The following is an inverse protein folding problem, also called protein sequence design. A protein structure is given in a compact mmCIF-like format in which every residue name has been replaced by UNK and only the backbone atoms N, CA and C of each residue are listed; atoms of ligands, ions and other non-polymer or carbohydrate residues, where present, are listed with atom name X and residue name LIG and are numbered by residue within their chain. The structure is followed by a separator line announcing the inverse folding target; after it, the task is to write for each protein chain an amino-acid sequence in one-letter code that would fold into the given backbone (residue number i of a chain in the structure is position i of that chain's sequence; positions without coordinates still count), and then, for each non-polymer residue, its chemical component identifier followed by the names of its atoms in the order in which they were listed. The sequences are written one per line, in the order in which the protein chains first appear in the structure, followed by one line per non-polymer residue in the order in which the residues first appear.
data_IF_395596834920
#
_entry.id   IF_395596834920
#
_cell.length_a   1.000
_cell.length_b   1.000
_cell.length_c   1.000
_cell.angle_alpha   90.00
_cell.angle_beta   90.00
_cell.angle_gamma   90.00
#
_symmetry.space_group_name_H-M   'P 1'
#
loop_
_entity.id
_entity.type
_entity.pdbx_description
1 polymer ?
#
# COMPACT_ATOMS: atom_id res chain seq x y z
N UNK A 1 -8.89 12.11 9.82
CA UNK A 1 -8.15 11.48 10.43
C UNK A 1 -7.46 12.19 11.37
N UNK A 2 -7.35 11.74 12.75
CA UNK A 2 -5.83 11.91 13.34
C UNK A 2 -4.78 10.96 13.02
N UNK A 3 -3.82 10.92 13.34
CA UNK A 3 -2.48 10.87 13.51
C UNK A 3 -2.48 9.34 13.58
N UNK A 4 -2.81 8.87 14.83
CA UNK A 4 -3.01 7.82 15.63
C UNK A 4 -4.22 7.05 14.44
N UNK A 5 -4.92 7.48 14.43
CA UNK A 5 -6.26 6.50 13.17
C UNK A 5 -5.41 6.31 11.84
N UNK A 6 -4.49 7.29 11.64
CA UNK A 6 -3.84 6.90 10.02
C UNK A 6 -2.84 5.99 10.37
N UNK A 7 -1.99 6.20 11.35
CA UNK A 7 -0.91 4.85 11.88
C UNK A 7 -1.64 3.54 12.17
N UNK A 8 -2.47 3.18 12.64
CA UNK A 8 -3.53 2.12 12.74
C UNK A 8 -4.20 1.40 11.52
N UNK A 9 -4.51 2.52 10.74
CA UNK A 9 -5.24 2.13 9.16
C UNK A 9 -3.97 1.59 8.54
N UNK A 10 -2.87 2.55 8.36
CA UNK A 10 -1.84 2.49 7.70
C UNK A 10 -1.05 0.67 8.16
N UNK A 11 -1.17 0.16 9.24
CA UNK A 11 -1.01 -1.13 9.72
C UNK A 11 -1.63 -2.24 9.20
N UNK A 12 -2.78 -1.55 9.46
CA UNK A 12 -4.24 -2.60 8.60
C UNK A 12 -3.71 -3.08 7.17
N UNK A 13 -4.13 -1.69 6.39
CA UNK A 13 -3.87 -1.79 5.14
C UNK A 13 -2.60 -2.58 4.56
N UNK A 14 -1.56 -2.30 5.14
CA UNK A 14 -0.25 -3.02 4.94
C UNK A 14 -0.65 -4.88 5.05
N UNK A 15 -0.51 -4.80 6.28
CA UNK A 15 -1.05 -6.66 6.52
C UNK A 15 -1.86 -7.06 5.92
N UNK A 16 -3.21 -6.71 5.75
CA UNK A 16 -4.07 -7.18 4.19
C UNK A 16 -3.19 -7.07 2.90
N UNK A 17 -2.47 -6.18 2.18
CA UNK A 17 -2.32 -6.06 1.01
C UNK A 17 -1.20 -7.26 1.06
N UNK A 18 -0.14 -7.66 1.96
CA UNK A 18 0.47 -8.63 2.23
C UNK A 18 0.09 -10.03 2.08
N UNK A 19 -1.20 -10.08 3.05
CA UNK A 19 -2.03 -11.04 3.24
C UNK A 19 -2.66 -11.40 1.83
N UNK A 20 -2.99 -10.76 0.80
CA UNK A 20 -3.75 -10.87 -0.42
C UNK A 20 -2.84 -11.13 -1.50
N UNK A 21 -1.73 -10.78 -1.67
CA UNK A 21 -0.25 -10.98 -2.17
C UNK A 21 -0.37 -12.44 -2.36
N UNK A 22 0.51 -12.86 -0.99
CA UNK A 22 0.09 -14.38 -0.89
C UNK A 22 -0.85 -15.40 -0.86
N UNK A 23 -2.29 -14.97 -0.94
CA UNK A 23 -2.88 -15.88 -1.75
C UNK A 23 -3.37 -16.26 -3.12
N UNK A 24 -2.80 -14.80 -3.40
CA UNK A 24 -3.10 -14.74 -4.76
C UNK A 24 -2.02 -15.52 -5.41
N UNK A 25 -0.26 -15.71 -5.19
CA UNK A 25 0.51 -16.24 -5.35
C UNK A 25 0.16 -18.20 -5.37
N UNK A 26 0.04 -18.50 -4.13
CA UNK A 26 -0.88 -19.60 -3.26
C UNK A 26 -2.06 -20.12 -5.01
N UNK A 27 -2.67 -19.22 -5.00
CA UNK A 27 -4.00 -19.37 -5.79
C UNK A 27 -3.32 -19.69 -7.46
N UNK A 28 -2.51 -18.70 -7.86
CA UNK A 28 -2.01 -19.47 -9.17
C UNK A 28 -1.65 -20.96 -9.78
N UNK A 29 -1.54 -21.31 -8.62
CA UNK A 29 -1.27 -23.24 -8.66
C UNK A 29 -2.96 -23.82 -9.06
N UNK A 30 -3.83 -23.08 -8.38
CA UNK A 30 -4.85 -23.99 -8.58
C UNK A 30 -6.16 -24.18 -9.41
N UNK A 31 -5.85 -23.27 -10.87
CA UNK A 31 -6.29 -23.65 -11.77
C UNK A 31 -7.83 -22.64 -11.77
N UNK A 32 -7.78 -21.71 -11.12
CA UNK A 32 -9.00 -20.82 -11.41
C UNK A 32 -9.01 -19.32 -11.84
N UNK A 33 -10.21 -19.34 -12.66
CA UNK A 33 -9.81 -18.30 -13.50
C UNK A 33 -9.85 -16.60 -13.07
N UNK A 34 -10.21 -16.57 -12.03
CA UNK A 34 -10.36 -15.46 -11.22
C UNK A 34 -9.54 -15.35 -9.93
N UNK A 35 -8.85 -14.25 -9.89
CA UNK A 35 -8.25 -13.67 -8.63
C UNK A 35 -8.68 -12.45 -7.90
N UNK A 36 -9.92 -12.61 -7.50
CA UNK A 36 -9.93 -11.78 -6.20
C UNK A 36 -9.29 -10.85 -5.62
N UNK A 37 -7.79 -12.10 -4.67
CA UNK A 37 -7.51 -11.53 -3.87
C UNK A 37 -6.63 -10.10 -4.87
N UNK A 38 -6.28 -10.42 -6.03
CA UNK A 38 -5.50 -9.53 -7.38
C UNK A 38 -5.49 -8.05 -7.33
N UNK A 39 -7.50 -8.52 -7.60
CA UNK A 39 -8.28 -7.16 -7.23
C UNK A 39 -8.62 -6.44 -6.16
N UNK A 40 -8.41 -7.24 -4.80
CA UNK A 40 -8.51 -6.61 -3.30
C UNK A 40 -7.28 -5.45 -3.41
N UNK A 41 -5.69 -6.42 -3.62
CA UNK A 41 -4.64 -5.61 -3.49
C UNK A 41 -4.91 -4.55 -4.45
N UNK A 42 -5.56 -4.41 -5.44
CA UNK A 42 -5.17 -3.02 -6.16
C UNK A 42 -6.00 -1.96 -5.59
N UNK A 43 -6.90 -2.01 -5.21
CA UNK A 43 -8.23 -1.35 -4.12
C UNK A 43 -7.12 -1.26 -2.93
N UNK A 44 -6.91 -2.00 -2.27
CA UNK A 44 -6.02 -1.73 -0.68
C UNK A 44 -4.76 -0.93 -0.98
N UNK A 45 -3.84 -1.33 -2.47
CA UNK A 45 -2.83 -0.08 -2.74
C UNK A 45 -2.89 1.66 -2.77
N UNK A 46 -4.37 1.70 -3.68
CA UNK A 46 -5.28 3.23 -4.13
C UNK A 46 -5.72 3.68 -2.61
N UNK A 47 -6.10 2.90 -1.87
CA UNK A 47 -6.27 3.18 -0.52
C UNK A 47 -5.15 3.26 0.27
N UNK A 48 -4.11 2.78 0.68
CA UNK A 48 -2.97 3.11 0.78
C UNK A 48 -2.10 4.29 0.59
N UNK A 49 -2.14 4.59 -0.66
CA UNK A 49 -1.53 5.92 -1.41
C UNK A 49 -2.23 7.47 -0.84
N UNK A 50 -3.35 7.13 -0.80
CA UNK A 50 -4.49 8.24 -0.30
C UNK A 50 -4.26 8.59 1.13
N UNK A 51 -4.28 7.52 1.94
CA UNK A 51 -3.55 7.31 3.20
C UNK A 51 -2.28 8.48 3.69
N UNK A 52 -1.42 7.87 2.98
CA UNK A 52 0.48 8.56 3.12
C UNK A 52 -0.31 10.12 2.23
N UNK A 53 -0.68 10.12 1.53
CA UNK A 53 -1.58 11.58 0.96
C UNK A 53 -2.02 11.96 2.32
N UNK A 54 -3.40 11.74 2.84
CA UNK A 54 -3.66 12.21 4.46
C UNK A 54 -2.85 12.38 5.24
N UNK A 55 -2.19 11.55 5.21
CA UNK A 55 -0.78 11.85 6.67
C UNK A 55 0.01 12.78 6.10
N UNK A 56 0.56 13.43 4.56
CA UNK A 56 1.42 14.30 4.33
C UNK A 56 0.78 15.59 4.48
N UNK A 57 -0.56 15.75 4.14
CA UNK A 57 -1.16 16.76 4.34
C UNK A 57 -1.40 17.75 5.62
N UNK A 58 -1.58 16.42 6.74
CA UNK A 58 -2.29 16.48 8.24
C UNK A 58 -0.85 16.90 8.75
N UNK A 59 0.82 16.40 8.20
CA UNK A 59 2.19 17.15 9.11
C UNK A 59 2.22 18.10 8.53
N UNK A 60 1.96 18.40 7.39
CA UNK A 60 2.16 20.27 6.91
C UNK A 60 1.24 21.06 7.74
N UNK A 61 0.28 20.54 7.44
CA UNK A 61 -0.88 21.26 8.05
C UNK A 61 -0.65 21.92 9.57
N UNK A 62 0.10 21.01 10.29
CA UNK A 62 0.31 20.95 12.22
C UNK A 62 1.76 20.70 12.21
N UNK A 63 2.72 22.03 11.13
CA UNK A 63 3.98 22.44 11.21
C UNK A 63 4.69 20.90 12.00
N UNK A 64 4.36 20.25 11.47
CA UNK A 64 5.64 19.02 11.76
C UNK A 64 6.94 19.04 11.32
N UNK A 65 7.48 18.27 11.82
CA UNK A 65 8.99 17.97 11.78
C UNK A 65 9.49 17.93 10.18
N UNK A 66 10.66 18.57 9.57
CA UNK A 66 10.61 18.02 8.24
C UNK A 66 11.03 16.96 7.79
N UNK A 67 11.76 15.79 8.72
CA UNK A 67 12.17 14.46 7.99
C UNK A 67 10.86 13.92 8.53
N UNK A 68 9.84 14.36 9.58
CA UNK A 68 8.23 13.24 9.71
C UNK A 68 7.37 13.95 7.74
N UNK A 69 7.64 15.13 7.41
CA UNK A 69 6.61 15.09 6.24
C UNK A 69 7.56 14.43 5.17
N UNK A 70 8.63 14.50 5.10
CA UNK A 70 9.41 13.66 4.21
C UNK A 70 9.03 12.26 4.14
N UNK A 71 9.56 11.91 5.04
CA UNK A 71 9.17 10.20 5.10
C UNK A 71 8.06 9.83 5.00
N UNK A 72 6.76 10.76 4.92
CA UNK A 72 5.24 10.32 4.78
C UNK A 72 4.75 10.53 3.17
N UNK A 73 6.24 11.37 2.77
CA UNK A 73 6.51 12.03 1.12
C UNK A 73 7.07 10.88 0.48
N UNK A 74 8.02 10.12 0.58
CA UNK A 74 8.53 8.69 0.54
C UNK A 74 7.61 7.68 -0.03
N UNK A 75 6.90 7.46 1.75
CA UNK A 75 6.01 6.39 1.35
C UNK A 75 4.95 6.81 0.07
N UNK A 76 4.61 7.87 0.06
CA UNK A 76 3.50 7.85 -1.13
C UNK A 76 4.30 7.96 -2.21
N UNK A 77 5.22 8.69 -2.58
CA UNK A 77 5.92 7.98 -3.79
C UNK A 77 6.48 6.94 -3.98
N UNK A 78 6.57 5.57 -2.90
CA UNK A 78 7.01 4.07 -3.09
C UNK A 78 5.54 3.08 -3.24
N UNK A 79 4.51 4.02 -2.62
CA UNK A 79 3.25 3.44 -3.08
C UNK A 79 2.74 3.12 -4.40
N UNK A 80 2.94 4.65 -5.03
CA UNK A 80 2.75 5.43 -6.35
C UNK A 80 3.55 4.20 -6.86
N UNK A 81 4.57 4.14 -6.89
CA UNK A 81 5.74 3.43 -7.54
C UNK A 81 5.26 1.88 -7.94
N UNK A 82 4.82 1.03 -6.64
CA UNK A 82 4.07 0.13 -6.73
C UNK A 82 2.92 -0.15 -7.05
N UNK A 83 1.98 0.95 -7.12
CA UNK A 83 0.51 1.14 -8.35
C UNK A 83 1.19 1.10 -9.20
N UNK A 84 1.96 1.81 -10.20
CA UNK A 84 2.00 1.27 -11.54
C UNK A 84 2.70 0.19 -12.22
N UNK A 85 3.72 -0.29 -11.00
CA UNK A 85 3.71 -1.70 -11.27
C UNK A 85 2.86 -2.94 -11.19
N UNK A 86 2.00 -2.72 -10.46
CA UNK A 86 0.34 -3.34 -10.04
C UNK A 86 -0.23 -3.37 -11.68
N UNK A 87 -0.45 -2.21 -12.07
CA UNK A 87 -0.97 -1.75 -13.29
C UNK A 87 -0.33 -2.32 -14.16
N UNK A 88 1.31 -2.45 -14.89
CA UNK A 88 1.61 -3.36 -15.75
C UNK A 88 1.57 -4.78 -15.47
N UNK A 89 1.15 -5.26 -14.73
CA UNK A 89 0.61 -6.69 -14.52
C UNK A 89 1.71 -6.91 -14.10
N UNK A 90 2.82 -6.78 -12.90
CA UNK A 90 3.43 -7.57 -11.96
C UNK A 90 3.24 -8.28 -11.30
N UNK A 91 4.66 -9.39 -11.04
CA UNK A 91 3.99 -10.36 -10.39
C UNK A 91 3.61 -10.22 -8.92
N UNK A 92 2.67 -10.72 -7.93
CA UNK A 92 2.12 -10.56 -6.79
C UNK A 92 3.43 -10.70 -5.93
N UNK A 93 4.51 -11.66 -6.15
CA UNK A 93 5.64 -11.51 -5.38
C UNK A 93 6.67 -10.10 -5.48
N UNK A 94 6.52 -9.55 -6.42
CA UNK A 94 6.83 -8.29 -6.51
C UNK A 94 6.40 -7.34 -5.85
N UNK A 95 4.85 -6.71 -6.02
CA UNK A 95 4.33 -5.93 -5.22
C UNK A 95 3.98 -6.52 -3.56
N UNK A 96 4.60 -7.42 -3.30
CA UNK A 96 4.56 -7.77 -1.46
C UNK A 96 6.25 -7.44 -1.34
N UNK A 97 7.08 -7.69 -2.05
CA UNK A 97 8.29 -7.17 -1.72
C UNK A 97 8.38 -5.92 -1.07
N UNK A 98 7.80 -5.10 -2.47
CA UNK A 98 8.12 -3.53 -2.25
C UNK A 98 7.18 -3.43 -0.50
N UNK A 99 5.99 -3.93 -0.82
CA UNK A 99 4.97 -2.99 0.69
C UNK A 99 5.95 -4.12 2.16
N UNK A 100 6.72 -5.14 1.92
CA UNK A 100 7.61 -5.18 2.48
C UNK A 100 8.83 -4.28 2.82
N UNK A 101 9.32 -3.36 2.13
CA UNK A 101 10.49 -2.53 2.12
C UNK A 101 9.76 -1.10 2.79
N UNK A 102 8.54 -1.03 2.70
CA UNK A 102 7.41 0.04 3.49
C UNK A 102 8.09 0.16 5.39
#
# INVERSE_FOLDING_TARGET
MDIDQIVATESKLIKSIKRNCTFSIGRKNLRRETDPEKAQVGKELQELYNLYKEKYDLLRKNDADGAEIQTALDAKRKILDTIDLFKGNAEMDLIYNKINSL
#
